data_IF_608494806375
#
_entry.id   IF_608494806375
#
_cell.length_a   1.000
_cell.length_b   1.000
_cell.length_c   1.000
_cell.angle_alpha   90.00
_cell.angle_beta   90.00
_cell.angle_gamma   90.00
#
_symmetry.space_group_name_H-M   'P 1'
#
loop_
_entity.id
_entity.type
_entity.pdbx_description
1 polymer ?
#
# COMPACT_ATOMS: atom_id res chain seq x y z
N UNK A 1 12.79 -2.94 21.61
CA UNK A 1 12.09 -1.62 21.44
C UNK A 1 11.13 -1.95 20.40
N UNK A 2 9.90 -1.47 20.54
CA UNK A 2 8.68 -1.69 19.23
C UNK A 2 9.50 -1.38 18.04
N UNK A 3 9.08 -1.90 16.68
CA UNK A 3 9.51 -1.60 15.31
C UNK A 3 8.77 -0.66 15.24
N UNK A 4 9.45 0.28 14.30
CA UNK A 4 8.26 1.39 13.34
C UNK A 4 7.95 0.55 11.91
N UNK A 5 6.58 1.33 12.09
CA UNK A 5 5.81 1.29 10.66
C UNK A 5 5.51 2.26 9.98
N UNK A 6 5.58 2.80 8.66
CA UNK A 6 5.26 3.61 7.86
C UNK A 6 4.01 3.00 7.28
N UNK A 7 2.96 3.94 7.14
CA UNK A 7 1.57 3.66 6.39
C UNK A 7 1.49 4.51 5.27
N UNK A 8 1.70 3.94 4.20
CA UNK A 8 0.95 5.48 2.54
C UNK A 8 -0.22 5.31 2.82
N UNK A 9 -0.93 6.76 2.55
CA UNK A 9 -2.67 6.78 2.70
C UNK A 9 -2.86 6.18 3.87
N UNK A 10 -2.27 5.98 5.06
CA UNK A 10 -2.74 5.11 6.56
C UNK A 10 -3.62 5.71 7.40
N UNK A 11 -4.50 6.69 7.21
CA UNK A 11 -5.37 7.78 7.64
C UNK A 11 -7.08 7.16 7.28
N UNK A 12 -6.89 6.25 6.58
CA UNK A 12 -8.74 5.79 5.81
C UNK A 12 -8.91 4.66 4.99
N UNK A 13 -9.92 4.00 5.14
CA UNK A 13 -9.55 2.36 4.12
C UNK A 13 -8.95 1.21 4.40
N UNK A 14 -8.69 0.75 3.30
CA UNK A 14 -7.50 -0.13 3.20
C UNK A 14 -6.34 0.42 4.50
N UNK A 15 -5.49 1.41 4.59
CA UNK A 15 -4.59 1.92 4.96
C UNK A 15 -4.96 1.93 6.58
N UNK A 16 -5.74 2.89 6.97
CA UNK A 16 -6.13 2.83 8.17
C UNK A 16 -6.60 1.23 8.90
N UNK A 17 -7.01 0.30 8.21
CA UNK A 17 -7.46 -0.71 8.62
C UNK A 17 -6.02 -2.00 9.20
N UNK A 18 -5.00 -1.29 7.90
CA UNK A 18 -3.22 -1.70 8.11
C UNK A 18 -3.09 -1.25 9.59
N UNK A 19 -2.66 -0.25 9.53
CA UNK A 19 -2.17 1.03 10.65
C UNK A 19 -2.94 0.70 12.04
N UNK A 20 -4.01 -0.04 12.12
CA UNK A 20 -4.77 -0.63 13.47
C UNK A 20 -4.24 -1.81 13.39
N UNK A 21 -4.15 -2.58 12.81
CA UNK A 21 -3.77 -4.21 12.65
C UNK A 21 -2.21 -4.22 12.81
N UNK A 22 -1.56 -3.00 12.73
CA UNK A 22 0.12 -3.00 12.50
C UNK A 22 0.26 -2.37 14.73
N UNK A 23 -0.60 -1.70 14.86
CA UNK A 23 -0.56 -1.24 15.97
C UNK A 23 -0.95 -2.56 17.35
N UNK A 24 -2.20 -3.38 16.78
CA UNK A 24 -2.41 -4.09 17.94
C UNK A 24 -1.70 -5.34 17.64
N UNK A 25 -0.75 -5.37 16.59
CA UNK A 25 0.57 -6.12 16.83
C UNK A 25 1.76 -5.72 17.79
N UNK A 26 1.39 -4.12 17.87
CA UNK A 26 2.61 -3.72 19.09
C UNK A 26 3.55 -3.19 18.40
N UNK A 27 3.06 -2.98 17.23
CA UNK A 27 4.49 -1.94 16.14
C UNK A 27 3.76 -0.40 16.56
N UNK A 28 4.74 0.30 16.81
CA UNK A 28 5.08 1.30 16.47
C UNK A 28 4.31 2.18 14.87
N UNK A 29 3.12 2.68 14.58
CA UNK A 29 2.75 2.98 13.38
C UNK A 29 3.04 4.65 13.35
N UNK A 30 3.46 5.13 12.06
CA UNK A 30 2.59 6.28 11.70
C UNK A 30 2.05 6.82 10.12
N UNK A 31 1.36 7.03 10.46
CA UNK A 31 0.00 7.37 9.40
C UNK A 31 0.69 8.24 8.36
N UNK A 32 0.78 7.99 7.08
CA UNK A 32 1.21 9.36 6.09
C UNK A 32 -0.50 9.33 5.60
N UNK A 33 -0.25 10.79 5.23
CA UNK A 33 -1.14 11.14 4.27
C UNK A 33 -1.04 12.41 3.45
N UNK A 34 -1.58 12.82 2.34
CA UNK A 34 -1.11 14.30 1.36
C UNK A 34 -2.34 14.92 1.58
N UNK A 35 -3.55 14.94 2.04
CA UNK A 35 -4.26 16.44 1.61
C UNK A 35 -5.66 16.19 2.47
N UNK A 36 -6.13 15.62 3.45
CA UNK A 36 -7.09 15.62 3.92
C UNK A 36 -6.61 16.06 5.57
N UNK A 37 -6.12 17.33 6.15
CA UNK A 37 -6.21 17.37 7.06
C UNK A 37 -7.14 17.10 8.39
N UNK A 38 -8.26 17.11 7.93
CA UNK A 38 -9.15 17.12 8.94
C UNK A 38 -9.89 15.97 9.21
N UNK A 39 -9.71 15.17 8.25
CA UNK A 39 -9.67 13.10 8.47
C UNK A 39 -7.87 13.14 9.26
N UNK A 40 -6.48 13.46 8.86
CA UNK A 40 -5.73 12.83 9.73
C UNK A 40 -5.81 13.31 11.10
N UNK A 41 -6.46 14.54 11.23
CA UNK A 41 -6.73 14.56 12.61
C UNK A 41 -7.51 14.14 13.67
N UNK A 42 -8.98 13.82 12.57
CA UNK A 42 -9.96 12.91 13.02
C UNK A 42 -9.52 11.46 13.76
N UNK A 43 -8.32 10.93 12.58
CA UNK A 43 -7.80 9.57 12.87
C UNK A 43 -6.83 9.73 13.75
N UNK A 44 -6.33 10.55 14.54
CA UNK A 44 -5.01 10.63 15.24
C UNK A 44 -5.91 10.15 16.49
N UNK A 45 -7.13 11.19 16.57
CA UNK A 45 -8.17 11.53 17.78
C UNK A 45 -8.32 10.08 18.27
N UNK A 46 -8.90 9.28 17.22
CA UNK A 46 -9.85 8.32 17.88
C UNK A 46 -8.61 7.30 17.81
N UNK A 47 -7.80 7.17 17.37
CA UNK A 47 -6.55 6.01 17.09
C UNK A 47 -5.49 6.18 18.31
N UNK A 48 -5.09 7.33 18.56
CA UNK A 48 -4.39 7.37 18.83
C UNK A 48 -2.71 7.60 17.98
N UNK A 49 -2.80 6.75 16.48
CA UNK A 49 -1.28 6.43 15.77
C UNK A 49 -1.21 8.16 15.37
N UNK A 50 -0.07 8.84 15.46
CA UNK A 50 0.27 10.04 15.23
C UNK A 50 0.62 10.03 13.09
N UNK A 51 0.31 11.23 12.27
CA UNK A 51 -0.47 11.01 10.96
C UNK A 51 0.70 11.93 10.79
N UNK A 52 1.70 12.18 9.53
CA UNK A 52 2.43 13.30 8.70
C UNK A 52 1.94 13.23 7.48
N UNK A 53 2.23 14.29 7.01
CA UNK A 53 1.36 14.83 5.99
C UNK A 53 3.28 15.11 5.32
N UNK A 54 3.09 14.33 3.99
CA UNK A 54 3.64 14.76 2.38
C UNK A 54 2.64 13.70 1.34
N UNK A 55 3.33 14.53 0.18
CA UNK A 55 3.15 13.43 -1.40
C UNK A 55 3.78 12.47 -1.40
N UNK A 56 3.78 11.70 -1.48
CA UNK A 56 4.89 10.18 -1.33
C UNK A 56 5.20 10.19 -2.94
N UNK A 57 5.07 11.29 -4.01
CA UNK A 57 5.08 11.22 -5.70
C UNK A 57 6.18 12.33 -5.51
N UNK A 58 6.08 13.00 -4.21
CA UNK A 58 7.35 13.85 -4.29
C UNK A 58 8.52 13.20 -3.22
N UNK A 59 9.64 12.87 -3.94
CA UNK A 59 11.08 12.14 -3.70
C UNK A 59 11.54 12.95 -2.39
N UNK A 60 11.89 14.12 -2.75
CA UNK A 60 12.47 14.83 -1.36
C UNK A 60 11.47 14.52 -0.08
N UNK A 61 10.29 15.14 -0.04
CA UNK A 61 9.10 14.50 0.80
C UNK A 61 9.53 13.66 1.36
N UNK A 62 9.70 12.65 0.54
CA UNK A 62 9.55 11.05 1.15
C UNK A 62 10.63 11.48 2.01
N UNK A 63 11.86 11.84 1.57
CA UNK A 63 13.41 11.53 2.28
C UNK A 63 13.36 12.57 3.43
N UNK A 64 12.21 13.75 3.87
CA UNK A 64 12.17 14.39 4.91
C UNK A 64 11.55 13.82 5.52
N UNK A 65 10.26 13.22 5.23
CA UNK A 65 8.94 12.36 5.81
C UNK A 65 9.68 11.69 6.83
N UNK A 66 10.03 10.07 6.03
CA UNK A 66 10.80 9.21 6.53
C UNK A 66 11.65 9.61 7.72
N UNK A 67 12.64 10.59 7.33
CA UNK A 67 13.92 11.18 8.26
C UNK A 67 13.04 11.57 9.93
N UNK A 68 12.08 12.72 9.63
CA UNK A 68 10.80 13.10 10.71
C UNK A 68 10.19 12.02 11.37
N UNK A 69 9.81 10.72 10.85
CA UNK A 69 9.68 9.94 11.42
C UNK A 69 10.39 9.09 12.31
N UNK A 70 11.93 8.67 11.29
CA UNK A 70 12.72 8.28 12.14
C UNK A 70 13.59 8.73 13.56
N UNK A 71 13.15 10.20 13.59
CA UNK A 71 13.35 11.03 14.60
C UNK A 71 12.47 11.05 15.87
N UNK A 72 11.13 10.63 15.35
CA UNK A 72 10.72 10.87 16.75
C UNK A 72 10.12 9.31 16.97
N UNK A 73 10.21 8.85 16.25
CA UNK A 73 9.17 7.08 16.64
C UNK A 73 10.65 6.16 16.70
N UNK A 74 11.57 6.23 16.14
CA UNK A 74 12.88 5.25 15.95
C UNK A 74 13.29 4.83 14.39
N UNK A 75 13.97 4.21 13.72
CA UNK A 75 14.40 3.82 13.17
C UNK A 75 13.10 2.91 12.27
N UNK A 76 13.09 3.25 10.89
CA UNK A 76 11.73 2.47 10.16
C UNK A 76 12.11 1.22 9.59
N UNK A 77 11.32 0.04 10.26
CA UNK A 77 11.28 -1.39 9.94
C UNK A 77 10.51 -1.88 9.12
N UNK A 78 9.41 -1.26 9.00
CA UNK A 78 7.97 -1.41 8.08
C UNK A 78 7.83 -0.26 7.30
N UNK A 79 7.67 -0.68 6.20
CA UNK A 79 6.67 0.52 4.93
C UNK A 79 6.12 -0.35 4.27
N UNK A 80 4.31 0.17 4.32
CA UNK A 80 3.55 -0.01 3.74
C UNK A 80 3.08 0.89 2.81
N UNK A 81 3.36 0.40 1.21
CA UNK A 81 2.89 1.09 0.34
C UNK A 81 1.91 1.38 -0.07
N UNK A 82 0.63 2.00 0.55
CA UNK A 82 -0.72 1.79 0.39
C UNK A 82 -1.12 3.11 -0.63
N UNK A 83 -0.35 4.23 -0.20
CA UNK A 83 -1.28 5.26 -0.62
C UNK A 83 -1.45 4.89 -2.68
N UNK A 84 -2.17 5.27 -3.16
CA UNK A 84 -2.80 5.64 -4.28
C UNK A 84 -3.85 6.08 -5.11
N UNK A 85 -4.20 6.63 -6.03
CA UNK A 85 -5.04 6.91 -6.73
C UNK A 85 -5.67 6.55 -8.02
N UNK A 86 -6.58 6.87 -8.35
CA UNK A 86 -7.02 6.68 -9.83
C UNK A 86 -7.42 7.82 -11.14
N UNK A 87 -7.38 7.74 -12.09
CA UNK A 87 -7.45 8.69 -13.07
C UNK A 87 -7.56 8.05 -14.52
N UNK A 88 -9.41 7.41 -14.10
CA UNK A 88 -9.88 6.10 -15.09
C UNK A 88 -10.49 7.13 -16.51
N UNK A 89 -10.62 6.69 -16.99
CA UNK A 89 -10.88 7.04 -18.99
C UNK A 89 -9.85 6.15 -20.02
N UNK A 90 -10.76 5.74 -20.62
CA UNK A 90 -10.27 5.14 -22.33
C UNK A 90 -8.84 5.67 -22.39
N UNK A 91 -8.23 4.53 -23.38
CA UNK A 91 -6.81 5.88 -24.14
C UNK A 91 -6.80 6.44 -25.11
N UNK A 92 -7.68 6.98 -25.32
CA UNK A 92 -8.43 8.09 -26.70
C UNK A 92 -9.06 9.14 -25.91
N UNK A 93 -9.56 9.14 -24.36
CA UNK A 93 -9.80 10.49 -23.51
C UNK A 93 -8.72 10.43 -22.36
N UNK A 94 -7.88 9.48 -21.82
CA UNK A 94 -6.83 9.51 -21.00
C UNK A 94 -5.56 10.51 -20.87
N UNK A 95 -5.27 11.75 -20.37
CA UNK A 95 -4.53 12.80 -20.78
C UNK A 95 -3.15 12.14 -20.23
N UNK A 96 -2.40 13.14 -20.83
CA UNK A 96 -1.17 12.52 -20.25
C UNK A 96 -0.45 12.87 -18.71
N UNK A 97 -1.43 13.65 -18.19
CA UNK A 97 -0.96 14.38 -16.59
C UNK A 97 -1.91 13.43 -16.08
N UNK A 98 -2.95 12.82 -16.19
CA UNK A 98 -3.53 11.68 -15.43
C UNK A 98 -3.07 10.35 -15.65
N UNK A 99 -2.26 10.25 -17.00
CA UNK A 99 -1.06 9.16 -17.34
C UNK A 99 0.05 9.19 -15.93
N UNK A 100 0.27 10.57 -16.01
CA UNK A 100 1.61 10.91 -15.22
C UNK A 100 1.56 10.92 -13.46
N UNK A 101 0.49 11.56 -13.39
CA UNK A 101 -0.11 11.36 -12.07
C UNK A 101 -0.35 10.12 -11.10
N UNK A 102 -0.87 9.39 -11.85
CA UNK A 102 -1.08 8.00 -11.54
C UNK A 102 0.12 6.78 -11.34
N UNK A 103 0.98 7.05 -12.43
CA UNK A 103 2.41 6.51 -12.23
C UNK A 103 3.15 7.05 -11.29
N UNK A 104 3.13 8.20 -11.34
CA UNK A 104 4.33 8.93 -10.15
C UNK A 104 4.10 8.78 -8.86
N UNK A 105 2.34 8.64 -8.67
CA UNK A 105 2.07 8.25 -7.41
C UNK A 105 1.90 6.76 -6.66
N UNK A 106 1.55 6.14 -7.73
CA UNK A 106 1.07 4.44 -7.37
C UNK A 106 2.68 3.43 -7.43
N UNK A 107 3.21 4.16 -8.43
CA UNK A 107 4.42 3.15 -8.82
C UNK A 107 5.94 3.98 -8.15
N UNK A 108 5.56 5.38 -8.57
CA UNK A 108 7.01 6.27 -8.07
C UNK A 108 6.95 6.52 -6.42
N UNK A 109 5.51 6.61 -6.44
CA UNK A 109 5.90 6.72 -4.74
C UNK A 109 6.54 5.36 -3.76
N UNK A 110 6.27 4.05 -4.52
CA UNK A 110 6.73 2.92 -3.43
C UNK A 110 8.16 2.56 -4.13
N UNK A 111 8.96 3.86 -4.78
CA UNK A 111 10.41 3.36 -5.29
C UNK A 111 10.64 4.89 -4.07
N UNK A 112 10.07 5.99 -4.34
CA UNK A 112 10.37 6.88 -3.16
C UNK A 112 10.60 6.62 -1.81
N UNK A 113 9.68 5.79 -1.39
CA UNK A 113 9.70 5.18 0.45
C UNK A 113 10.19 4.58 0.39
N UNK A 114 10.83 3.28 -0.48
CA UNK A 114 11.55 2.09 -0.49
C UNK A 114 12.96 3.00 -0.34
N UNK A 115 13.44 3.68 -1.14
CA UNK A 115 14.53 4.88 -1.52
C UNK A 115 14.88 5.00 -0.25
N UNK A 116 14.26 5.74 0.85
CA UNK A 116 14.45 6.96 1.63
C UNK A 116 14.68 5.70 3.00
N UNK A 117 14.10 4.63 3.41
CA UNK A 117 14.58 3.04 4.07
C UNK A 117 15.05 2.04 4.15
N UNK A 118 15.86 1.43 2.65
CA UNK A 118 15.94 0.64 2.75
C UNK A 118 17.25 0.21 3.20
N UNK A 119 18.39 1.73 2.94
CA UNK A 119 19.81 1.63 3.15
C UNK A 119 19.64 1.26 4.59
N UNK A 120 19.17 1.51 5.72
CA UNK A 120 19.00 1.34 6.83
C UNK A 120 18.52 -0.05 7.39
N UNK A 121 17.27 0.05 6.88
CA UNK A 121 16.92 -1.62 6.68
C UNK A 121 18.03 -2.99 6.24
N UNK A 122 18.49 -2.46 5.25
CA UNK A 122 20.14 -3.25 5.14
C UNK A 122 20.88 -3.41 6.12
N UNK A 123 21.28 -2.01 6.88
CA UNK A 123 22.47 -2.07 7.78
C UNK A 123 21.86 -2.87 9.26
N UNK A 124 20.78 -2.75 9.55
CA UNK A 124 20.44 -3.27 11.17
C UNK A 124 19.80 -5.07 10.67
N UNK A 125 19.89 -5.67 8.83
CA UNK A 125 19.85 -6.75 8.51
C UNK A 125 18.06 -7.61 9.22
N UNK A 126 17.47 -5.89 9.02
CA UNK A 126 16.01 -6.37 9.37
C UNK A 126 15.34 -5.28 8.62
N UNK A 127 14.21 -5.81 7.64
CA UNK A 127 13.23 -5.03 7.38
C UNK A 127 12.24 -5.60 6.37
N UNK A 128 11.22 -4.87 6.43
CA UNK A 128 9.58 -5.17 5.99
C UNK A 128 8.93 -3.86 4.66
N UNK A 129 8.69 -4.75 4.12
CA UNK A 129 8.26 -3.38 3.07
C UNK A 129 6.90 -4.34 2.05
N UNK A 130 5.86 -4.21 2.52
CA UNK A 130 4.43 -4.50 1.90
C UNK A 130 4.10 -3.68 0.51
N UNK A 131 4.03 -3.89 -0.58
CA UNK A 131 3.46 -2.56 -1.56
C UNK A 131 1.94 -3.48 -1.75
N UNK A 132 1.05 -2.74 -1.83
CA UNK A 132 -0.33 -2.82 -1.80
C UNK A 132 -0.62 -2.47 -3.75
N UNK A 133 -0.70 -3.87 -4.22
CA UNK A 133 -0.90 -3.57 -5.48
C UNK A 133 -2.38 -4.03 -5.78
N UNK A 134 -3.13 -4.83 -6.73
CA UNK A 134 -4.82 -4.68 -7.54
C UNK A 134 -4.53 -5.51 -7.87
N UNK A 135 -5.90 -6.33 -8.02
CA UNK A 135 -6.48 -7.33 -9.09
C UNK A 135 -6.48 -6.69 -10.26
N UNK A 136 -6.62 -5.58 -10.72
CA UNK A 136 -6.34 -4.99 -12.15
C UNK A 136 -5.03 -5.11 -12.19
N UNK A 137 -4.18 -4.90 -11.62
CA UNK A 137 -2.53 -4.70 -11.98
C UNK A 137 -2.32 -6.76 -12.61
N UNK A 138 -2.99 -7.35 -12.33
CA UNK A 138 -3.13 -8.43 -12.31
C UNK A 138 -3.62 -8.96 -14.10
N UNK A 139 -5.02 -8.85 -13.84
CA UNK A 139 -5.90 -9.21 -14.76
C UNK A 139 -6.10 -7.92 -15.81
N UNK A 140 -5.65 -6.80 -15.67
CA UNK A 140 -5.91 -5.45 -16.54
C UNK A 140 -7.49 -5.22 -16.09
N UNK A 141 -8.09 -3.80 -16.70
CA UNK A 141 -9.00 -3.25 -16.24
C UNK A 141 -9.14 -2.48 -17.31
N UNK A 142 -10.46 -2.30 -18.27
CA UNK A 142 -11.46 -1.41 -19.37
C UNK A 142 -11.43 -0.32 -18.43
N UNK A 143 -10.48 0.84 -19.30
CA UNK A 143 -10.37 2.34 -18.69
C UNK A 143 -9.94 2.69 -17.78
N UNK A 144 -9.23 1.93 -17.49
CA UNK A 144 -7.73 1.65 -15.71
C UNK A 144 -5.87 1.56 -17.09
N UNK A 145 -6.21 2.29 -18.26
CA UNK A 145 -4.79 1.89 -18.41
C UNK A 145 -3.47 2.27 -17.23
N UNK A 146 -3.32 3.36 -17.27
CA UNK A 146 -2.90 3.77 -16.12
C UNK A 146 -2.33 3.44 -14.57
N UNK A 147 -3.21 2.68 -14.48
CA UNK A 147 -3.51 1.90 -12.80
C UNK A 147 -2.91 0.75 -12.98
N UNK A 148 -3.71 0.06 -13.95
CA UNK A 148 -3.09 -1.26 -14.30
C UNK A 148 -1.50 -1.33 -14.28
N UNK A 149 -0.85 -0.15 -15.51
CA UNK A 149 0.17 -0.14 -15.35
C UNK A 149 1.29 -0.01 -14.62
N UNK A 150 0.67 1.00 -13.23
CA UNK A 150 1.21 1.38 -12.06
C UNK A 150 1.72 -0.01 -11.13
N UNK A 151 0.30 -0.41 -11.22
CA UNK A 151 -0.67 -2.23 -10.43
C UNK A 151 0.50 -3.06 -11.00
N UNK A 152 0.65 -3.10 -12.23
CA UNK A 152 1.66 -4.14 -12.91
C UNK A 152 3.23 -4.14 -12.61
N UNK A 153 3.29 -3.05 -12.88
CA UNK A 153 4.82 -2.55 -12.31
C UNK A 153 5.34 -3.10 -10.81
N UNK A 154 4.40 -2.71 -9.64
CA UNK A 154 4.72 -3.30 -8.52
C UNK A 154 4.92 -4.34 -8.41
N UNK A 155 4.68 -5.42 -8.98
CA UNK A 155 4.83 -6.71 -9.18
C UNK A 155 6.49 -7.11 -9.69
N UNK A 156 6.65 -6.69 -10.54
CA UNK A 156 7.98 -6.36 -10.80
C UNK A 156 8.92 -5.36 -9.84
N UNK A 157 8.76 -4.27 -9.55
CA UNK A 157 9.44 -3.67 -8.20
C UNK A 157 9.56 -4.04 -7.16
N UNK A 158 8.52 -5.24 -6.74
CA UNK A 158 8.70 -6.44 -5.63
C UNK A 158 9.67 -7.14 -5.70
N UNK A 159 9.62 -7.78 -6.96
CA UNK A 159 10.94 -9.07 -7.17
C UNK A 159 12.46 -8.29 -7.28
N UNK A 160 12.58 -7.70 -8.03
CA UNK A 160 13.59 -6.93 -8.03
C UNK A 160 14.10 -6.81 -6.73
N UNK A 161 13.43 -5.88 -5.80
CA UNK A 161 14.02 -5.44 -4.37
C UNK A 161 13.72 -6.12 -3.83
N UNK A 162 13.20 -7.30 -3.70
CA UNK A 162 13.57 -8.82 -2.84
C UNK A 162 14.58 -9.13 -2.98
N UNK A 163 15.11 -9.80 -4.15
CA UNK A 163 16.68 -10.06 -4.57
C UNK A 163 17.90 -9.28 -4.17
N UNK A 164 17.81 -8.18 -3.65
CA UNK A 164 18.23 -6.94 -2.93
C UNK A 164 18.79 -7.22 -1.89
N UNK A 165 17.60 -7.08 -1.24
CA UNK A 165 16.88 -6.92 0.13
C UNK A 165 17.22 -8.28 1.14
N UNK A 166 17.06 -9.66 0.21
CA UNK A 166 17.07 -11.12 1.08
C UNK A 166 18.26 -11.44 2.02
N UNK A 167 19.53 -11.47 1.14
CA UNK A 167 20.69 -11.23 1.92
C UNK A 167 20.49 -10.81 3.30
N UNK A 168 20.29 -9.50 3.48
CA UNK A 168 20.47 -8.88 4.58
C UNK A 168 18.95 -8.68 5.58
N UNK A 169 18.61 -9.47 5.01
CA UNK A 169 17.07 -9.87 6.38
C UNK A 169 16.18 -9.11 5.85
N UNK A 170 15.94 -8.18 4.94
CA UNK A 170 14.86 -7.19 4.48
C UNK A 170 13.88 -7.93 3.27
N UNK A 171 12.61 -8.31 3.91
CA UNK A 171 11.73 -8.82 2.82
C UNK A 171 11.26 -8.25 2.11
N UNK A 172 10.39 -8.45 0.65
CA UNK A 172 9.71 -7.16 0.11
C UNK A 172 8.65 -8.42 -0.68
N UNK A 173 6.97 -8.16 -0.30
CA UNK A 173 6.16 -8.26 -1.32
C UNK A 173 5.23 -7.55 -1.38
N UNK A 174 3.82 -8.16 -2.13
CA UNK A 174 3.17 -7.44 -2.68
C UNK A 174 1.83 -7.90 -2.11
N UNK A 175 0.55 -7.18 -1.81
CA UNK A 175 -0.44 -7.83 -1.80
C UNK A 175 -1.21 -7.49 -3.14
N UNK A 176 -2.01 -8.27 -3.67
CA UNK A 176 -3.17 -8.14 -4.33
C UNK A 176 -4.92 -7.98 -4.15
N UNK A 177 -5.30 -6.68 -3.93
CA UNK A 177 -6.69 -6.68 -3.37
C UNK A 177 -7.54 -6.95 -4.34
N UNK A 178 -8.45 -7.65 -3.77
CA UNK A 178 -9.71 -7.31 -5.06
C UNK A 178 -10.25 -6.46 -4.97
N UNK A 179 -11.96 -6.46 -5.14
CA UNK A 179 -12.87 -5.38 -4.67
C UNK A 179 -12.78 -5.28 -2.98
N UNK A 180 -12.82 -4.40 -2.40
CA UNK A 180 -12.67 -4.14 -0.58
C UNK A 180 -13.78 -3.12 -0.90
N UNK A 181 -14.50 -3.06 0.06
CA UNK A 181 -15.91 -2.07 0.88
C UNK A 181 -14.74 -0.90 1.62
N UNK A 182 -14.94 -0.44 0.80
CA UNK A 182 -14.33 1.18 1.17
C UNK A 182 -15.20 2.33 0.49
N UNK A 183 -14.85 3.62 0.76
CA UNK A 183 -15.60 5.00 0.29
C UNK A 183 -15.43 4.74 -1.15
N UNK A 184 -13.73 4.28 -1.82
CA UNK A 184 -13.96 4.45 -2.99
C UNK A 184 -14.86 3.28 -4.35
N UNK A 185 -14.92 2.30 -3.37
CA UNK A 185 -16.07 1.45 -3.99
C UNK A 185 -17.19 1.95 -3.68
N UNK A 186 -18.04 2.28 -2.23
CA UNK A 186 -19.28 3.03 -2.36
C UNK A 186 -19.09 4.30 -3.13
N UNK A 187 -18.39 4.56 -4.11
CA UNK A 187 -18.65 5.98 -4.59
C UNK A 187 -19.06 5.32 -6.23
N UNK A 188 -19.47 3.66 -6.26
CA UNK A 188 -19.87 3.13 -7.60
C UNK A 188 -20.69 3.27 -7.47
N UNK A 189 -21.74 3.34 -9.10
CA UNK A 189 -23.40 3.09 -9.04
C UNK A 189 -23.68 1.17 -8.80
N UNK A 190 -24.64 1.50 -8.04
CA UNK A 190 -25.07 0.15 -7.33
C UNK A 190 -25.39 -0.66 -8.39
N UNK A 191 -25.92 -0.26 -9.39
CA UNK A 191 -26.39 -1.60 -10.67
C UNK A 191 -24.58 -2.27 -10.83
N UNK A 192 -23.87 -1.09 -11.03
CA UNK A 192 -22.70 -1.94 -11.44
C UNK A 192 -21.85 -2.62 -10.51
N UNK A 193 -21.99 -1.77 -9.10
CA UNK A 193 -21.43 -2.84 -7.95
C UNK A 193 -21.98 -4.05 -7.81
N UNK A 194 -23.16 -4.37 -7.90
CA UNK A 194 -24.25 -5.43 -8.19
C UNK A 194 -23.21 -6.51 -9.52
N UNK A 195 -23.02 -6.63 -10.33
CA UNK A 195 -22.55 -7.20 -11.48
C UNK A 195 -20.90 -7.34 -11.15
N UNK A 196 -20.11 -6.37 -10.41
CA UNK A 196 -19.22 -6.88 -9.94
C UNK A 196 -18.83 -7.98 -8.63
N UNK A 197 -19.98 -7.67 -8.10
CA UNK A 197 -19.86 -8.77 -7.02
C UNK A 197 -20.36 -9.92 -7.19
N UNK A 198 -21.20 -9.96 -8.38
CA UNK A 198 -21.52 -10.96 -8.67
C UNK A 198 -20.19 -12.40 -9.55
N UNK A 199 -19.27 -11.40 -10.18
CA UNK A 199 -18.08 -12.02 -10.51
C UNK A 199 -17.35 -12.25 -9.09
N UNK A 200 -17.51 -11.91 -8.13
CA UNK A 200 -16.29 -12.47 -7.26
C UNK A 200 -16.90 -14.01 -6.67
N UNK A 201 -16.02 -15.47 -6.57
CA UNK A 201 -16.57 -16.12 -6.29
C UNK A 201 -16.99 -16.31 -4.71
N UNK A 202 -16.49 -15.45 -3.75
CA UNK A 202 -17.06 -15.92 -2.43
C UNK A 202 -18.67 -14.90 -2.44
N UNK A 203 -19.02 -13.99 -3.42
CA UNK A 203 -20.06 -13.53 -3.24
C UNK A 203 -20.29 -12.67 -2.43
N UNK A 204 -19.22 -11.38 -2.53
CA UNK A 204 -19.73 -10.19 -1.57
C UNK A 204 -17.72 -9.10 -1.61
N UNK A 205 -17.96 -8.19 -1.92
CA UNK A 205 -16.74 -7.65 -1.37
C UNK A 205 -15.70 -8.29 -0.38
N UNK A 206 -14.64 -7.98 -0.50
CA UNK A 206 -13.68 -8.37 0.59
C UNK A 206 -13.41 -6.47 1.98
N UNK A 207 -13.53 -7.07 2.98
CA UNK A 207 -13.18 -5.94 4.28
C UNK A 207 -11.79 -5.17 4.32
N UNK A 208 -11.66 -4.39 4.19
CA UNK A 208 -10.24 -3.92 4.72
C UNK A 208 -9.43 -4.58 5.64
N UNK A 209 -10.05 -4.83 6.63
CA UNK A 209 -9.23 -6.13 7.74
C UNK A 209 -8.91 -7.46 7.71
N UNK A 210 -9.46 -7.33 6.21
CA UNK A 210 -8.84 -8.92 5.34
C UNK A 210 -7.17 -8.31 4.78
N UNK A 211 -7.54 -7.44 3.84
CA UNK A 211 -5.80 -6.99 3.70
C UNK A 211 -5.18 -6.82 4.46
N UNK A 212 -5.72 -6.23 5.91
CA UNK A 212 -4.65 -5.73 6.79
C UNK A 212 -4.07 -6.55 7.78
N UNK A 213 -4.87 -8.19 8.12
CA UNK A 213 -4.10 -9.34 8.12
C UNK A 213 -3.40 -9.89 7.24
N UNK A 214 -3.76 -9.97 6.08
CA UNK A 214 -2.57 -10.98 5.10
C UNK A 214 -0.89 -9.04 5.14
N UNK A 215 -0.71 -7.82 5.58
CA UNK A 215 -0.21 -7.06 5.93
C UNK A 215 0.62 -7.54 7.16
N UNK A 216 -0.21 -7.85 8.15
CA UNK A 216 0.34 -8.09 9.66
C UNK A 216 1.16 -9.39 9.72
N UNK A 217 0.72 -10.74 8.66
CA UNK A 217 1.72 -11.67 8.76
C UNK A 217 3.07 -10.93 7.59
N UNK A 218 2.90 -10.50 6.68
CA UNK A 218 3.90 -10.38 5.69
C UNK A 218 4.79 -9.25 6.24
N UNK A 219 4.33 -8.67 7.64
CA UNK A 219 5.25 -8.48 8.38
C UNK A 219 6.13 -8.52 9.73
N UNK A 220 5.16 -9.57 9.87
CA UNK A 220 6.30 -10.62 10.93
C UNK A 220 7.23 -10.80 10.99
N UNK A 221 7.99 -11.38 12.34
CA UNK A 221 9.05 -12.47 11.77
C UNK A 221 8.91 -13.78 11.67
N UNK A 222 7.80 -14.59 11.32
CA UNK A 222 7.41 -15.22 11.18
C UNK A 222 7.13 -15.85 9.31
N UNK A 223 7.24 -14.21 8.47
CA UNK A 223 7.42 -14.62 7.13
C UNK A 223 8.86 -14.19 6.93
N UNK A 224 9.12 -14.09 7.70
CA UNK A 224 11.39 -14.10 7.26
C UNK A 224 11.23 -15.11 5.89
N UNK A 225 10.72 -16.14 5.30
CA UNK A 225 11.03 -16.73 4.39
C UNK A 225 10.02 -16.02 3.39
N UNK A 226 9.02 -15.56 3.51
CA UNK A 226 8.67 -14.91 2.45
C UNK A 226 8.87 -13.54 1.80
N UNK A 227 9.49 -13.89 0.60
CA UNK A 227 9.83 -12.81 0.10
C UNK A 227 9.96 -12.76 -1.98
N UNK A 228 9.35 -11.31 -2.39
CA UNK A 228 8.96 -11.64 -4.08
C UNK A 228 7.87 -12.06 -4.16
N UNK A 229 7.02 -12.07 -3.33
CA UNK A 229 5.74 -12.85 -3.49
C UNK A 229 4.93 -12.05 -3.65
N UNK A 230 3.22 -12.28 -4.85
CA UNK A 230 2.59 -11.78 -4.29
C UNK A 230 0.95 -12.20 -3.64
N UNK A 231 0.85 -11.68 -2.79
CA UNK A 231 -0.25 -12.39 -1.66
C UNK A 231 -1.81 -11.74 -2.58
N UNK A 232 -2.23 -12.65 -3.49
CA UNK A 232 -3.70 -12.64 -4.09
C UNK A 232 -4.41 -12.69 -2.84
N UNK A 233 -5.70 -11.10 -2.27
CA UNK A 233 -7.03 -11.42 -1.25
C UNK A 233 -7.68 -10.87 -2.22
N UNK A 234 -8.71 -11.14 -3.30
CA UNK A 234 -9.41 -11.38 -3.99
C UNK A 234 -10.81 -11.62 -3.69
N UNK A 235 -11.23 -12.95 -3.03
CA UNK A 235 -12.66 -14.12 -3.12
C UNK A 235 -12.74 -14.36 -4.19
N UNK A 236 -11.08 -15.28 -4.59
CA UNK A 236 -10.95 -15.67 -6.41
C UNK A 236 -11.40 -15.57 -7.17
N UNK A 237 -11.42 -14.16 -7.72
CA UNK A 237 -11.58 -13.06 -8.66
C UNK A 237 -10.58 -13.29 -9.61
N UNK A 238 -9.47 -13.82 -9.23
CA UNK A 238 -8.25 -13.86 -10.40
C UNK A 238 -7.59 -14.64 -9.45
N UNK A 239 -7.42 -15.95 -10.21
CA UNK A 239 -6.21 -17.14 -9.79
C UNK A 239 -5.52 -17.31 -10.40
N UNK A 240 -3.92 -17.49 -10.40
CA UNK A 240 -2.83 -18.20 -10.98
C UNK A 240 -2.85 -19.86 -11.05
#
# INVERSE_FOLDING_TARGET
MARVAIVTGGTRGIGEAISLALKEAGVSVAANYAGNDERALEFTDRTGIPAYKWNVADYDACQQGCASVAAELGPVDIVVNNAGITRDGTILKLSYDHWKEVIDTNLGGCFNMAKAVFPGMRERKWGRIVNIGSINGQAGQYGQVNYAAAKSGIHGFTKALAQEGARAGVTVNAIAPGYIDTDMVAAVPADVLEKIVAKIPVGRLGQASEIARGVAFLCSDEAGFVTGSTLSINGGQHMY
#
